data_IF_899900971674
#
_entry.id   IF_899900971674
#
_cell.length_a   1.000
_cell.length_b   1.000
_cell.length_c   1.000
_cell.angle_alpha   90.00
_cell.angle_beta   90.00
_cell.angle_gamma   90.00
#
_symmetry.space_group_name_H-M   'P 1'
#
loop_
_entity.id
_entity.type
_entity.pdbx_description
1 polymer ?
#
# COMPACT_ATOMS: atom_id res chain seq x y z
N UNK A 1 -28.26 -8.47 5.75
CA UNK A 1 -29.16 -7.26 6.80
C UNK A 1 -30.62 -7.37 5.88
N UNK A 2 -31.55 -8.18 6.04
CA UNK A 2 -32.89 -7.18 5.66
C UNK A 2 -33.37 -6.36 6.31
N UNK A 3 -34.19 -5.02 5.87
CA UNK A 3 -34.84 -3.93 6.97
C UNK A 3 -35.63 -4.71 6.82
N UNK A 4 -36.84 -4.47 7.97
CA UNK A 4 -38.29 -4.57 7.96
C UNK A 4 -39.22 -3.82 8.11
N UNK A 5 -39.65 -3.60 7.78
CA UNK A 5 -40.37 -2.22 8.31
C UNK A 5 -41.39 -2.31 9.38
N UNK A 6 -41.45 -1.27 10.42
CA UNK A 6 -41.77 -0.74 11.71
C UNK A 6 -43.72 -0.67 11.19
N UNK A 7 -44.38 -1.99 11.76
CA UNK A 7 -46.26 -1.56 11.34
C UNK A 7 -46.25 -0.82 12.72
N UNK A 8 -47.39 0.03 12.53
CA UNK A 8 -48.00 0.43 13.55
C UNK A 8 -49.16 0.85 12.81
N UNK A 9 -50.72 0.90 13.13
CA UNK A 9 -51.73 1.78 12.51
C UNK A 9 -52.12 3.20 13.29
N UNK A 10 -52.34 3.50 12.28
CA UNK A 10 -53.57 4.07 12.12
C UNK A 10 -53.81 5.61 10.94
N UNK A 11 -54.69 5.93 9.93
CA UNK A 11 -54.93 6.50 9.30
C UNK A 11 -54.20 8.10 9.38
N UNK A 12 -53.42 8.86 9.15
CA UNK A 12 -53.14 10.18 8.71
C UNK A 12 -52.21 10.14 7.49
N UNK A 13 -52.59 11.59 6.95
CA UNK A 13 -52.38 12.12 5.15
C UNK A 13 -51.58 11.14 4.87
N UNK A 14 -51.40 11.18 3.47
CA UNK A 14 -50.36 10.81 3.04
C UNK A 14 -48.63 11.39 3.49
N UNK A 15 -48.06 11.34 4.39
CA UNK A 15 -46.61 11.45 4.80
C UNK A 15 -45.84 11.42 3.69
N UNK A 16 -44.65 12.03 2.68
CA UNK A 16 -44.35 12.09 1.74
C UNK A 16 -42.76 11.60 2.53
N UNK A 17 -42.80 10.56 2.75
CA UNK A 17 -41.97 9.78 3.18
C UNK A 17 -40.74 9.64 2.52
N UNK A 18 -39.98 10.74 1.93
CA UNK A 18 -38.53 11.00 1.36
C UNK A 18 -38.58 10.07 0.53
N UNK A 19 -37.50 10.18 -0.10
CA UNK A 19 -36.91 10.06 -1.23
C UNK A 19 -35.77 9.43 -0.99
N UNK A 20 -35.30 8.36 -1.30
CA UNK A 20 -34.10 7.26 -1.10
C UNK A 20 -33.48 7.04 -2.46
N UNK A 21 -31.86 7.98 -2.70
CA UNK A 21 -31.52 7.61 -3.60
C UNK A 21 -30.33 6.52 -3.45
N UNK A 22 -30.67 5.25 -4.23
CA UNK A 22 -29.72 4.10 -4.60
C UNK A 22 -28.80 4.22 -5.23
N UNK A 23 -27.21 4.42 -4.97
CA UNK A 23 -26.64 4.00 -6.27
C UNK A 23 -25.37 2.63 -5.88
N UNK A 24 -26.07 1.51 -7.00
CA UNK A 24 -26.02 0.02 -6.24
C UNK A 24 -24.81 -0.34 -7.51
N UNK A 25 -23.51 -0.78 -7.77
CA UNK A 25 -22.53 -1.38 -7.89
C UNK A 25 -22.09 -2.74 -8.11
N UNK A 26 -22.36 -3.43 -9.24
CA UNK A 26 -22.14 -4.87 -8.90
C UNK A 26 -20.95 -5.01 -10.04
N UNK A 27 -20.10 -6.01 -9.75
CA UNK A 27 -18.80 -6.31 -10.26
C UNK A 27 -18.53 -7.74 -10.01
N UNK A 28 -18.80 -8.72 -11.02
CA UNK A 28 -18.42 -9.79 -11.18
C UNK A 28 -16.81 -10.31 -11.54
N UNK A 29 -16.10 -11.00 -11.06
CA UNK A 29 -14.62 -11.08 -11.37
C UNK A 29 -14.46 -12.94 -11.35
N UNK A 30 -14.24 -13.36 -12.54
CA UNK A 30 -14.06 -14.66 -12.39
C UNK A 30 -12.24 -15.27 -12.62
N UNK A 31 -11.89 -15.61 -11.41
CA UNK A 31 -10.40 -16.31 -11.27
C UNK A 31 -9.63 -17.62 -11.90
N UNK A 32 -9.22 -17.86 -12.43
CA UNK A 32 -9.14 -18.97 -13.52
C UNK A 32 -8.18 -19.91 -12.84
N UNK A 33 -8.16 -21.22 -12.48
CA UNK A 33 -7.56 -22.12 -12.10
C UNK A 33 -5.58 -21.79 -12.43
N UNK A 34 -5.08 -22.40 -11.71
CA UNK A 34 -3.81 -21.79 -11.51
C UNK A 34 -3.11 -22.18 -12.78
N UNK A 35 -3.13 -23.24 -13.32
CA UNK A 35 -3.22 -23.87 -14.72
C UNK A 35 -2.57 -23.07 -15.58
N UNK A 36 -3.83 -22.18 -15.60
CA UNK A 36 -3.86 -21.15 -17.00
C UNK A 36 -2.63 -20.35 -16.78
N UNK A 37 -2.35 -19.46 -15.99
CA UNK A 37 -1.47 -18.53 -15.25
C UNK A 37 -0.07 -18.74 -15.58
N UNK A 38 0.75 -20.47 -15.47
CA UNK A 38 1.60 -20.99 -15.30
C UNK A 38 2.47 -20.09 -16.55
N UNK A 39 1.92 -20.49 -17.79
CA UNK A 39 2.83 -19.76 -18.55
C UNK A 39 3.43 -17.90 -18.38
N UNK A 40 2.75 -17.44 -17.63
CA UNK A 40 2.74 -15.90 -17.08
C UNK A 40 3.75 -15.91 -15.71
N UNK A 41 3.29 -17.06 -15.32
CA UNK A 41 4.48 -17.03 -14.27
C UNK A 41 5.51 -17.44 -13.81
N UNK A 42 5.99 -17.94 -15.21
CA UNK A 42 7.00 -18.92 -15.75
C UNK A 42 7.62 -17.71 -16.56
N UNK A 43 6.82 -16.52 -16.87
CA UNK A 43 7.84 -15.27 -17.60
C UNK A 43 8.33 -14.41 -16.74
N UNK A 44 7.40 -14.24 -15.78
CA UNK A 44 7.79 -13.74 -14.95
C UNK A 44 9.15 -13.88 -14.01
N UNK A 45 9.30 -15.15 -13.18
CA UNK A 45 10.03 -16.02 -12.41
C UNK A 45 11.65 -15.76 -13.29
N UNK A 46 11.08 -15.99 -14.49
CA UNK A 46 12.52 -15.78 -15.71
C UNK A 46 13.05 -14.20 -15.89
N UNK A 47 12.40 -13.12 -15.30
CA UNK A 47 13.14 -12.11 -15.69
C UNK A 47 14.22 -11.73 -14.90
N UNK A 48 14.78 -12.30 -13.54
CA UNK A 48 16.55 -12.06 -13.31
C UNK A 48 17.72 -12.63 -14.06
N UNK A 49 17.12 -13.18 -15.15
CA UNK A 49 18.12 -14.41 -16.23
C UNK A 49 18.16 -13.41 -17.59
N UNK A 50 17.39 -12.25 -17.86
CA UNK A 50 16.84 -11.79 -18.85
C UNK A 50 18.07 -10.24 -18.74
N UNK A 51 19.10 -10.26 -19.80
CA UNK A 51 19.99 -9.22 -20.22
C UNK A 51 19.59 -8.43 -21.38
N UNK A 52 19.52 -7.15 -21.43
CA UNK A 52 19.52 -6.29 -20.60
C UNK A 52 18.27 -6.99 -19.53
N UNK A 53 18.19 -6.49 -17.80
CA UNK A 53 17.36 -6.21 -17.07
C UNK A 53 15.94 -5.79 -17.55
N UNK A 54 16.18 -4.11 -18.15
CA UNK A 54 15.24 -4.08 -19.10
C UNK A 54 14.27 -4.05 -19.85
N UNK A 55 14.71 -5.17 -20.56
CA UNK A 55 13.95 -6.24 -21.32
C UNK A 55 13.43 -7.42 -20.43
N UNK A 56 13.34 -7.91 -19.23
CA UNK A 56 12.78 -8.49 -18.56
C UNK A 56 11.39 -8.28 -18.49
N UNK A 57 10.11 -8.90 -18.12
CA UNK A 57 9.00 -8.90 -18.20
C UNK A 57 8.44 -8.29 -17.19
N UNK A 58 8.85 -8.72 -15.71
CA UNK A 58 9.22 -7.92 -14.34
C UNK A 58 9.36 -6.32 -14.83
N UNK A 59 10.49 -6.39 -15.12
CA UNK A 59 10.78 -4.83 -15.41
C UNK A 59 9.94 -4.27 -16.39
N UNK A 60 9.82 -4.44 -17.63
CA UNK A 60 8.50 -3.73 -18.19
C UNK A 60 7.22 -3.77 -17.49
N UNK A 61 6.36 -4.64 -17.28
CA UNK A 61 5.22 -4.61 -15.93
C UNK A 61 5.84 -3.11 -15.29
N UNK A 62 6.62 -3.53 -14.13
CA UNK A 62 6.80 -2.51 -13.50
C UNK A 62 6.92 -0.62 -14.15
N UNK A 63 7.44 -0.62 -15.46
CA UNK A 63 7.79 0.52 -15.92
C UNK A 63 5.96 0.96 -16.81
N UNK A 64 5.92 -0.02 -16.75
CA UNK A 64 4.32 0.61 -17.74
C UNK A 64 3.13 0.87 -16.80
N UNK A 65 3.51 0.16 -15.22
CA UNK A 65 2.48 0.42 -14.53
C UNK A 65 2.67 1.23 -13.25
N UNK A 66 3.96 2.20 -13.82
CA UNK A 66 4.31 2.83 -13.03
C UNK A 66 3.02 3.91 -12.10
N UNK A 67 1.92 4.26 -12.71
CA UNK A 67 0.87 4.87 -11.72
C UNK A 67 -0.17 4.16 -11.39
N UNK A 68 -0.27 2.68 -11.97
CA UNK A 68 -0.97 1.83 -11.25
C UNK A 68 -0.47 1.05 -10.79
N UNK A 69 -0.08 1.15 -9.44
CA UNK A 69 0.42 0.23 -7.81
C UNK A 69 0.11 -1.10 -8.02
N UNK A 70 -0.80 -1.29 -8.50
CA UNK A 70 -1.39 -2.76 -8.63
C UNK A 70 -0.47 -3.94 -9.14
N UNK A 71 0.36 -3.61 -10.28
CA UNK A 71 1.43 -4.51 -10.85
C UNK A 71 2.48 -4.65 -9.97
N UNK A 72 2.83 -4.03 -9.18
CA UNK A 72 4.40 -4.25 -8.34
C UNK A 72 4.18 -4.80 -7.69
N UNK A 73 3.00 -4.95 -6.60
CA UNK A 73 3.03 -5.41 -5.40
C UNK A 73 2.75 -7.32 -5.62
N UNK A 74 1.94 -7.67 -6.79
CA UNK A 74 1.94 -8.68 -7.34
C UNK A 74 2.79 -9.34 -7.91
N UNK A 75 3.93 -8.98 -8.05
CA UNK A 75 4.91 -9.41 -8.93
C UNK A 75 6.16 -9.26 -7.54
N UNK A 76 6.31 -8.64 -6.98
CA UNK A 76 7.11 -8.79 -5.59
C UNK A 76 6.53 -10.16 -5.38
N UNK A 77 5.25 -9.95 -4.41
CA UNK A 77 5.05 -11.07 -4.03
C UNK A 77 5.65 -12.60 -4.49
N UNK A 78 5.25 -12.76 -5.45
CA UNK A 78 5.56 -14.08 -7.01
C UNK A 78 7.33 -14.22 -6.51
N UNK A 79 7.93 -12.90 -7.16
CA UNK A 79 9.46 -13.11 -7.16
C UNK A 79 10.17 -13.28 -5.58
N UNK A 80 9.41 -13.08 -4.39
CA UNK A 80 9.40 -13.61 -3.07
C UNK A 80 9.39 -14.78 -2.98
N UNK A 81 8.23 -15.61 -3.59
CA UNK A 81 7.56 -16.34 -2.82
C UNK A 81 8.41 -17.61 -3.65
N UNK A 82 9.35 -17.53 -4.59
CA UNK A 82 9.57 -18.08 -5.87
C UNK A 82 11.43 -17.90 -5.22
N UNK A 83 11.72 -17.32 -4.11
CA UNK A 83 13.30 -16.71 -4.01
C UNK A 83 13.98 -15.85 -5.11
N UNK A 84 13.49 -15.41 -5.81
CA UNK A 84 13.96 -14.79 -7.56
C UNK A 84 13.71 -13.45 -7.02
N UNK A 85 13.21 -12.92 -6.21
CA UNK A 85 13.55 -11.39 -5.81
C UNK A 85 14.72 -10.70 -5.62
N UNK A 86 15.67 -11.45 -4.39
CA UNK A 86 16.90 -10.54 -4.50
C UNK A 86 17.55 -10.41 -5.74
N UNK A 87 17.71 -11.69 -6.48
CA UNK A 87 18.68 -11.49 -7.98
C UNK A 87 17.84 -10.22 -8.92
N UNK A 88 16.79 -10.66 -9.32
CA UNK A 88 15.88 -8.89 -10.02
C UNK A 88 16.07 -7.71 -9.07
N UNK A 89 16.15 -7.67 -8.12
CA UNK A 89 16.09 -5.95 -7.53
C UNK A 89 17.70 -5.46 -7.73
N UNK A 90 18.43 -6.68 -7.23
CA UNK A 90 20.25 -6.25 -7.53
C UNK A 90 20.05 -5.93 -8.61
N UNK A 91 19.78 -6.55 -9.64
CA UNK A 91 19.98 -6.44 -11.40
C UNK A 91 18.93 -5.02 -11.21
N UNK A 92 17.63 -4.52 -11.25
CA UNK A 92 17.24 -3.44 -11.40
C UNK A 92 18.41 -2.39 -10.41
N UNK A 93 18.57 -2.36 -9.57
CA UNK A 93 19.01 -1.46 -9.17
C UNK A 93 20.62 -0.98 -9.34
N UNK A 94 21.26 -1.54 -9.92
CA UNK A 94 22.19 -1.64 -10.66
C UNK A 94 22.35 -0.77 -12.34
N UNK A 95 20.79 -0.98 -12.91
CA UNK A 95 20.22 -0.64 -14.11
C UNK A 95 20.42 0.64 -13.79
N UNK A 96 19.62 1.61 -12.46
CA UNK A 96 19.07 2.78 -12.07
C UNK A 96 20.46 3.23 -11.71
N UNK A 97 21.55 2.57 -10.63
CA UNK A 97 23.31 2.86 -10.23
C UNK A 97 23.43 3.67 -11.89
N UNK A 98 24.10 3.15 -12.76
CA UNK A 98 24.03 2.77 -14.18
C UNK A 98 23.49 4.59 -14.88
N UNK A 99 22.42 4.47 -14.54
CA UNK A 99 21.69 5.59 -15.02
C UNK A 99 21.38 7.14 -14.75
N UNK A 100 21.87 6.62 -13.13
CA UNK A 100 22.02 7.70 -12.08
C UNK A 100 23.33 8.75 -12.64
N UNK A 101 23.30 10.05 -12.61
CA UNK A 101 24.00 10.71 -13.12
C UNK A 101 24.78 11.99 -11.43
N UNK A 102 23.63 11.74 -10.76
CA UNK A 102 23.92 12.66 -9.52
C UNK A 102 23.64 11.14 -8.27
N UNK A 103 24.77 11.35 -7.50
CA UNK A 103 24.60 10.44 -6.44
C UNK A 103 23.40 10.68 -5.15
N UNK A 104 22.70 12.06 -5.24
CA UNK A 104 22.06 12.26 -4.12
C UNK A 104 20.59 11.97 -4.29
N UNK A 105 20.08 10.94 -5.77
CA UNK A 105 19.25 11.23 -6.17
C UNK A 105 18.95 9.70 -6.60
N UNK A 106 19.72 8.39 -5.80
CA UNK A 106 19.49 7.02 -6.18
C UNK A 106 18.82 7.02 -5.33
N UNK A 107 18.06 6.19 -5.70
CA UNK A 107 16.77 5.43 -4.81
C UNK A 107 15.68 6.45 -3.82
N UNK A 108 15.34 7.70 -4.71
CA UNK A 108 14.58 8.38 -4.61
C UNK A 108 13.04 7.78 -4.74
N UNK A 109 12.10 8.16 -4.12
CA UNK A 109 10.52 6.84 -4.19
C UNK A 109 9.71 6.53 -4.98
N UNK A 110 10.36 7.15 -6.36
CA UNK A 110 9.43 6.94 -7.40
C UNK A 110 9.98 6.14 -8.37
N UNK A 111 11.47 5.49 -7.98
CA UNK A 111 12.43 4.37 -8.88
C UNK A 111 11.57 3.40 -9.10
N UNK A 112 11.76 2.33 -9.70
CA UNK A 112 10.89 0.70 -9.52
C UNK A 112 11.78 0.20 -8.91
N UNK A 113 12.98 -0.23 -8.74
CA UNK A 113 14.15 -0.54 -7.19
C UNK A 113 13.39 0.03 -5.78
N UNK A 114 12.94 1.12 -6.11
CA UNK A 114 12.26 1.91 -4.29
C UNK A 114 11.05 1.21 -4.12
N UNK A 115 10.22 1.44 -5.39
CA UNK A 115 8.90 0.68 -5.53
C UNK A 115 8.80 -0.77 -4.95
N UNK A 116 9.54 -1.70 -5.61
CA UNK A 116 9.84 -2.77 -5.21
C UNK A 116 10.78 -3.22 -3.74
N UNK A 117 11.03 -2.44 -3.23
CA UNK A 117 11.75 -2.74 -1.85
C UNK A 117 10.75 -2.15 -0.70
N UNK A 118 9.78 -0.98 -1.25
CA UNK A 118 8.94 -0.54 -0.65
C UNK A 118 7.57 -1.82 -0.31
N UNK A 119 7.10 -2.35 -1.37
CA UNK A 119 6.29 -3.72 -1.42
C UNK A 119 6.89 -4.83 -0.66
N UNK A 120 8.71 -5.04 -0.69
CA UNK A 120 9.26 -5.87 -0.26
C UNK A 120 8.97 -6.25 1.43
N UNK A 121 9.05 -5.28 1.62
CA UNK A 121 9.14 -4.42 3.33
C UNK A 121 7.75 -4.28 3.72
N UNK A 122 6.62 -4.26 3.15
CA UNK A 122 4.95 -4.69 3.38
C UNK A 122 4.86 -6.19 4.05
N UNK A 123 5.23 -6.82 2.91
CA UNK A 123 5.10 -8.38 2.73
C UNK A 123 5.88 -8.96 4.13
N UNK A 124 7.31 -8.01 4.26
CA UNK A 124 7.96 -9.38 4.80
C UNK A 124 8.06 -8.47 5.89
N UNK A 125 8.31 -7.15 6.78
CA UNK A 125 8.37 -6.27 7.62
C UNK A 125 7.39 -6.22 8.88
N UNK A 126 5.66 -6.09 8.09
CA UNK A 126 4.85 -5.97 9.11
C UNK A 126 4.94 -6.89 10.62
N UNK A 127 5.40 -8.27 10.41
CA UNK A 127 5.57 -8.83 12.40
C UNK A 127 6.07 -7.85 12.80
N UNK A 128 7.69 -7.76 12.12
CA UNK A 128 8.83 -6.82 12.36
C UNK A 128 8.07 -5.54 13.09
N UNK A 129 7.28 -4.60 12.82
CA UNK A 129 6.89 -3.48 12.45
C UNK A 129 5.97 -3.20 14.07
N UNK A 130 4.95 -4.45 13.81
CA UNK A 130 4.30 -4.87 14.88
C UNK A 130 5.07 -5.04 16.60
N UNK A 131 5.72 -5.74 16.40
CA UNK A 131 6.72 -6.47 17.58
C UNK A 131 7.61 -5.14 18.15
N UNK A 132 7.71 -4.26 17.15
CA UNK A 132 8.58 -3.18 17.33
C UNK A 132 8.33 -1.47 17.90
N UNK A 133 7.23 -1.67 17.29
CA UNK A 133 6.37 -0.32 17.41
C UNK A 133 5.02 -0.12 17.98
N UNK A 134 4.33 -0.84 18.12
CA UNK A 134 2.58 -1.62 18.86
C UNK A 134 3.16 -1.29 20.14
N UNK A 135 3.89 -1.70 21.07
CA UNK A 135 3.62 -1.06 22.61
C UNK A 135 3.71 0.37 22.65
N UNK A 136 5.27 1.08 21.89
CA UNK A 136 4.65 2.53 21.87
C UNK A 136 3.96 3.42 21.38
N UNK A 137 3.47 2.80 20.18
CA UNK A 137 1.90 2.90 19.44
C UNK A 137 0.77 3.05 20.56
N UNK A 138 0.76 2.44 21.17
CA UNK A 138 -0.57 1.92 22.38
C UNK A 138 -0.06 2.95 23.30
N UNK A 139 0.90 3.11 24.07
CA UNK A 139 0.87 3.85 24.86
C UNK A 139 0.76 5.44 24.79
N UNK A 140 0.91 6.05 23.37
CA UNK A 140 0.81 7.15 22.76
C UNK A 140 -0.56 7.52 23.03
N UNK A 141 -1.27 6.24 22.16
CA UNK A 141 -2.85 6.55 22.46
C UNK A 141 -3.35 6.09 23.58
N UNK A 142 -2.86 5.83 24.68
CA UNK A 142 -3.72 5.63 25.88
C UNK A 142 -2.75 7.23 26.76
N UNK A 143 -2.08 7.36 26.47
CA UNK A 143 -1.61 8.94 27.45
C UNK A 143 -2.18 10.01 26.65
N UNK A 144 -2.68 10.19 25.59
CA UNK A 144 -3.24 11.35 24.97
C UNK A 144 -2.42 12.60 25.03
N UNK A 145 -1.10 12.65 25.63
CA UNK A 145 -0.52 13.73 25.75
C UNK A 145 -0.19 14.63 24.73
N UNK A 146 -0.06 15.93 24.68
CA UNK A 146 -0.13 16.92 23.65
C UNK A 146 1.77 16.83 23.04
N UNK A 147 1.83 16.64 21.92
CA UNK A 147 2.89 17.10 21.81
C UNK A 147 3.45 18.44 20.74
N UNK A 148 2.50 18.85 20.66
CA UNK A 148 2.10 20.44 19.89
C UNK A 148 2.89 21.25 20.37
N UNK A 149 4.14 21.93 19.51
CA UNK A 149 4.89 23.05 20.14
C UNK A 149 4.75 24.48 19.03
N UNK A 150 3.79 24.09 18.19
CA UNK A 150 3.60 25.10 16.77
C UNK A 150 2.79 26.44 17.79
N UNK A 151 3.33 27.57 18.44
CA UNK A 151 2.56 28.53 18.75
C UNK A 151 1.27 28.57 18.46
N UNK A 152 0.82 28.72 17.38
CA UNK A 152 -0.13 29.08 16.30
C UNK A 152 -1.15 27.78 16.91
N UNK A 153 -0.78 26.72 17.07
CA UNK A 153 -2.08 25.76 17.07
C UNK A 153 -2.03 25.55 18.43
N UNK A 154 -1.06 26.06 19.67
CA UNK A 154 -1.96 25.85 21.22
C UNK A 154 -3.16 25.82 21.40
N UNK A 155 -3.87 25.07 21.93
CA UNK A 155 -4.78 25.69 23.00
C UNK A 155 -4.65 26.28 23.92
N UNK A 156 -5.73 26.83 24.42
CA UNK A 156 -6.03 28.03 25.91
C UNK A 156 -5.30 26.63 27.16
N UNK A 157 -4.22 27.02 27.68
CA UNK A 157 -4.27 25.71 28.46
C UNK A 157 -2.89 25.39 28.51
N UNK A 158 -2.58 24.79 27.29
CA UNK A 158 -1.25 24.28 26.72
C UNK A 158 0.32 25.13 26.89
N UNK A 159 1.07 24.16 26.94
CA UNK A 159 2.22 24.95 27.82
C UNK A 159 3.45 24.35 27.14
N UNK A 160 4.07 24.83 25.77
CA UNK A 160 5.16 24.88 24.55
C UNK A 160 6.41 23.75 25.48
N UNK A 161 6.74 24.26 26.89
CA UNK A 161 7.85 23.55 27.50
C UNK A 161 7.66 21.56 28.19
N UNK A 162 6.08 21.86 28.27
CA UNK A 162 5.75 20.83 28.84
C UNK A 162 5.42 19.91 27.34
N UNK A 163 4.98 20.34 26.67
CA UNK A 163 5.03 19.62 25.26
C UNK A 163 6.22 19.28 24.64
N UNK A 164 7.25 19.91 24.65
CA UNK A 164 8.62 19.49 24.02
C UNK A 164 9.52 18.61 24.87
N UNK A 165 8.49 17.99 26.09
CA UNK A 165 9.24 16.81 27.00
C UNK A 165 8.79 15.31 26.11
N UNK A 166 7.10 15.58 25.60
CA UNK A 166 6.69 14.42 25.36
C UNK A 166 6.89 14.23 23.77
N UNK A 167 7.95 15.00 23.30
CA UNK A 167 8.31 14.57 21.52
C UNK A 167 9.35 13.88 21.65
#
# INVERSE_FOLDING_TARGET
YLLQPKGNGSKSKSDDLGSLRLKLTYIEDTVLPSAFYTPLCNLLLKSPDVKPISASAAHILGDICRERYEAVLPTVRLLLHHNRFVPFISAVAALELENTQEANTIFRGNSLATRCIDDMMKIVGKNYLAVTLKPVIDEICESNKTCEIDPVKLKEGDNVVVNKVNT
#
